data_IF_137488754402
#
_entry.id   IF_137488754402
#
_cell.length_a   1.000
_cell.length_b   1.000
_cell.length_c   1.000
_cell.angle_alpha   90.00
_cell.angle_beta   90.00
_cell.angle_gamma   90.00
#
_symmetry.space_group_name_H-M   'P 1'
#
loop_
_entity.id
_entity.type
_entity.pdbx_description
1 polymer ?
#
# COMPACT_ATOMS: atom_id res chain seq x y z
N UNK A 1 2.38 17.50 7.20
CA UNK A 1 0.75 16.78 7.59
C UNK A 1 -0.41 17.62 6.39
N UNK A 2 -1.30 17.11 6.96
CA UNK A 2 -2.03 17.70 5.64
C UNK A 2 -3.71 16.73 5.66
N UNK A 3 -4.81 17.55 4.77
CA UNK A 3 -6.04 16.77 4.66
C UNK A 3 -5.54 15.44 3.24
N UNK A 4 -5.04 15.80 2.21
CA UNK A 4 -4.60 14.64 1.45
C UNK A 4 -3.27 14.00 1.68
N UNK A 5 -2.11 14.40 3.11
CA UNK A 5 -1.46 13.73 3.51
C UNK A 5 -1.55 12.70 4.25
N UNK A 6 -1.08 11.18 4.20
CA UNK A 6 -1.32 9.86 4.98
C UNK A 6 0.43 9.28 4.96
N UNK A 7 0.81 9.07 6.36
CA UNK A 7 1.39 8.70 6.98
C UNK A 7 1.24 7.03 6.70
N UNK A 8 3.14 6.86 5.72
CA UNK A 8 2.72 4.94 5.61
C UNK A 8 3.84 4.81 6.98
N UNK A 9 3.41 3.39 7.39
CA UNK A 9 4.31 3.08 8.47
C UNK A 9 4.14 1.48 8.48
N UNK A 10 5.43 1.05 9.13
CA UNK A 10 5.39 -0.69 9.59
C UNK A 10 5.18 -1.87 8.14
N UNK A 11 5.94 -1.54 7.21
CA UNK A 11 5.81 -1.90 6.23
C UNK A 11 6.45 -3.60 6.41
N UNK A 12 5.91 -4.12 5.88
CA UNK A 12 6.45 -5.65 6.17
C UNK A 12 5.99 -6.35 4.85
N UNK A 13 7.17 -6.99 4.02
CA UNK A 13 6.93 -8.14 3.35
C UNK A 13 7.38 -9.22 3.47
N UNK A 14 7.43 -10.89 2.57
CA UNK A 14 7.81 -11.54 2.82
C UNK A 14 8.00 -12.23 1.58
N UNK A 15 9.41 -12.60 1.15
CA UNK A 15 9.96 -13.18 -0.36
C UNK A 15 10.06 -14.76 0.02
N UNK A 16 9.59 -15.63 0.20
CA UNK A 16 9.60 -17.12 0.12
C UNK A 16 10.90 -17.60 -0.74
N UNK A 17 11.04 -16.90 -1.75
CA UNK A 17 12.37 -17.38 -2.66
C UNK A 17 13.28 -16.48 -2.75
N UNK A 18 13.06 -15.62 -2.36
CA UNK A 18 13.94 -13.90 -2.41
C UNK A 18 13.80 -13.31 -3.24
N UNK A 19 12.70 -13.62 -4.23
CA UNK A 19 12.65 -13.10 -5.70
C UNK A 19 11.44 -12.46 -5.29
N UNK A 20 10.06 -12.82 -5.70
CA UNK A 20 8.83 -12.34 -5.58
C UNK A 20 8.04 -12.11 -3.78
N UNK A 21 7.17 -11.28 -3.93
CA UNK A 21 6.34 -11.04 -2.26
C UNK A 21 5.74 -12.36 -2.63
N UNK A 22 4.86 -12.50 -1.69
CA UNK A 22 3.79 -13.64 -1.54
C UNK A 22 3.02 -12.88 -0.41
N UNK A 23 3.53 -12.39 0.39
CA UNK A 23 2.94 -11.44 1.88
C UNK A 23 3.33 -10.16 1.37
N UNK A 24 2.52 -8.72 1.72
CA UNK A 24 3.29 -7.35 1.82
C UNK A 24 2.30 -6.68 1.84
N UNK A 25 2.52 -5.63 3.33
CA UNK A 25 1.36 -4.94 4.10
C UNK A 25 2.15 -3.77 4.51
N UNK A 26 1.26 -2.66 5.06
CA UNK A 26 2.06 -0.67 5.36
C UNK A 26 0.24 -0.63 6.37
N UNK A 27 0.88 -0.05 6.98
CA UNK A 27 -0.15 0.67 8.01
C UNK A 27 -0.22 2.38 7.01
N UNK A 28 -1.77 2.72 6.90
CA UNK A 28 -2.28 3.80 6.59
C UNK A 28 -2.34 4.47 7.60
N UNK A 29 -2.26 5.99 8.50
CA UNK A 29 -2.61 6.77 8.76
C UNK A 29 -3.18 8.02 8.36
N UNK A 30 -4.35 8.80 8.87
CA UNK A 30 -4.25 10.13 8.54
C UNK A 30 -3.60 10.78 9.06
N UNK A 31 -2.94 12.36 8.44
CA UNK A 31 -2.33 13.57 9.72
C UNK A 31 -3.04 14.41 9.57
N UNK A 32 -4.28 14.47 9.53
CA UNK A 32 -4.99 15.95 9.71
C UNK A 32 -5.66 15.67 11.17
N UNK A 33 -5.32 15.00 11.91
CA UNK A 33 -5.97 14.18 13.23
C UNK A 33 -7.14 13.70 12.77
N UNK A 34 -8.00 13.29 11.68
CA UNK A 34 -8.81 12.29 11.79
C UNK A 34 -8.55 10.84 12.16
N UNK A 35 -9.73 10.49 12.46
CA UNK A 35 -9.72 8.81 12.88
C UNK A 35 -8.88 7.58 11.91
N UNK A 36 -8.92 7.81 10.62
CA UNK A 36 -8.04 6.73 9.75
C UNK A 36 -6.97 6.05 10.11
N UNK A 37 -6.96 5.10 10.63
CA UNK A 37 -5.42 4.29 10.84
C UNK A 37 -5.85 3.00 10.87
N UNK A 38 -5.29 2.13 9.56
CA UNK A 38 -5.79 0.91 9.25
C UNK A 38 -4.55 0.20 8.39
N UNK A 39 -4.30 -1.40 8.16
CA UNK A 39 -3.27 -1.95 7.83
C UNK A 39 -4.11 -1.92 6.39
N UNK A 40 -2.94 -2.21 5.32
CA UNK A 40 -3.43 -2.48 4.12
C UNK A 40 -2.45 -3.47 3.97
N UNK A 41 -2.45 -4.16 3.05
CA UNK A 41 -2.21 -5.81 2.76
C UNK A 41 -2.84 -6.93 1.85
N UNK A 42 -1.98 -7.41 1.16
CA UNK A 42 -2.52 -8.19 0.26
C UNK A 42 -1.68 -9.68 0.30
N UNK A 43 -1.71 -10.72 -0.15
CA UNK A 43 -1.47 -12.64 0.09
C UNK A 43 -2.17 -12.92 -1.51
N UNK A 44 -0.91 -13.62 -1.54
CA UNK A 44 -1.17 -14.76 -2.66
C UNK A 44 -0.04 -15.81 -2.79
N UNK A 45 -0.06 -16.83 -3.70
CA UNK A 45 1.11 -17.80 -3.89
C UNK A 45 2.32 -16.65 -4.49
N UNK A 46 2.31 -16.07 -5.14
CA UNK A 46 2.59 -14.53 -5.96
C UNK A 46 2.53 -13.95 -6.07
N UNK A 47 2.76 -12.39 -5.53
CA UNK A 47 2.08 -11.20 -6.01
C UNK A 47 3.01 -10.95 -7.04
N UNK A 48 2.07 -9.96 -7.95
CA UNK A 48 2.97 -9.34 -9.65
C UNK A 48 2.80 -7.68 -8.71
N UNK A 49 4.46 -7.16 -9.95
CA UNK A 49 4.92 -6.14 -9.38
C UNK A 49 3.13 -5.16 -10.14
N UNK A 50 3.59 -3.93 -10.21
CA UNK A 50 2.76 -2.99 -10.60
C UNK A 50 0.70 -3.55 -10.81
N UNK A 51 0.13 -4.40 -9.89
CA UNK A 51 -0.81 -4.98 -10.30
C UNK A 51 -1.63 -4.15 -8.79
N UNK A 52 -2.78 -3.90 -9.36
CA UNK A 52 -3.20 -3.48 -7.57
C UNK A 52 -4.68 -4.61 -7.36
N UNK A 53 -3.94 -4.50 -6.11
CA UNK A 53 -4.49 -4.87 -4.92
C UNK A 53 -5.54 -3.98 -4.14
N UNK A 54 -6.43 -4.61 -3.14
CA UNK A 54 -7.05 -4.12 -2.58
C UNK A 54 -6.72 -4.17 -1.21
N UNK A 55 -6.90 -3.09 -0.69
CA UNK A 55 -5.64 -3.13 1.08
C UNK A 55 -7.20 -3.96 1.71
N UNK A 56 -8.05 -4.10 1.91
CA UNK A 56 -8.65 -5.39 2.97
C UNK A 56 -10.54 -5.54 2.04
N UNK A 57 -10.68 -6.53 2.94
CA UNK A 57 -12.11 -6.25 2.79
C UNK A 57 -13.10 -5.48 3.11
N UNK A 58 -13.62 -4.33 2.00
CA UNK A 58 -14.19 -2.99 2.04
C UNK A 58 -13.67 -2.23 2.01
N UNK A 59 -12.44 -2.12 1.70
CA UNK A 59 -11.81 -0.96 1.24
C UNK A 59 -11.85 -0.45 -0.08
N UNK A 60 -11.95 1.01 0.12
CA UNK A 60 -12.22 2.14 -0.89
C UNK A 60 -10.87 2.04 -1.27
N UNK A 61 -9.62 1.51 -1.11
CA UNK A 61 -8.41 2.26 -1.34
C UNK A 61 -7.62 0.83 -1.93
N UNK A 62 -7.22 0.86 -2.97
CA UNK A 62 -6.34 -0.24 -3.83
C UNK A 62 -4.58 0.58 -3.87
N UNK A 63 -3.96 0.01 -3.85
CA UNK A 63 -2.39 -0.21 -3.98
C UNK A 63 -1.79 -1.28 -4.66
N UNK A 64 -0.74 -0.90 -5.68
CA UNK A 64 0.18 -1.74 -6.25
C UNK A 64 1.77 -1.10 -6.01
N UNK A 65 2.60 -1.80 -6.00
CA UNK A 65 3.99 -2.07 -5.65
C UNK A 65 4.81 -2.41 -6.85
N UNK A 66 6.08 -1.44 -6.98
CA UNK A 66 7.10 -1.96 -7.82
C UNK A 66 8.55 -2.35 -7.09
N UNK A 67 8.69 -3.52 -6.85
CA UNK A 67 9.53 -4.24 -6.29
C UNK A 67 11.03 -4.04 -6.77
N UNK A 68 11.50 -3.33 -7.54
CA UNK A 68 12.87 -2.79 -8.25
C UNK A 68 13.49 -1.72 -7.76
N UNK A 69 12.28 -1.10 -6.88
CA UNK A 69 12.17 0.55 -6.49
C UNK A 69 11.51 0.93 -5.23
N UNK A 70 11.51 -0.29 -4.68
CA UNK A 70 10.09 -0.69 -3.27
C UNK A 70 9.04 1.00 -3.46
N UNK A 71 8.46 0.75 -4.80
CA UNK A 71 7.47 2.07 -5.15
C UNK A 71 6.18 1.46 -4.61
N UNK A 72 5.60 2.43 -3.60
CA UNK A 72 3.88 2.20 -3.19
C UNK A 72 3.32 2.95 -4.35
N UNK A 73 1.83 2.45 -5.33
CA UNK A 73 1.21 3.02 -5.58
C UNK A 73 0.19 3.13 -4.40
N UNK A 74 -0.76 3.76 -4.37
CA UNK A 74 -2.35 4.19 -3.79
C UNK A 74 -3.37 4.58 -5.01
N UNK A 75 -4.45 4.00 -4.90
CA UNK A 75 -5.60 4.65 -5.04
C UNK A 75 -6.63 4.62 -4.50
N UNK A 76 -7.22 5.67 -4.68
CA UNK A 76 -8.54 6.10 -4.02
C UNK A 76 -9.70 6.55 -5.06
N UNK A 77 -10.89 5.52 -5.01
CA UNK A 77 -12.00 5.92 -5.34
C UNK A 77 -12.83 6.43 -4.58
N UNK A 78 -12.95 7.92 -4.75
CA UNK A 78 -13.54 8.59 -4.23
C UNK A 78 -15.46 8.72 -4.85
N UNK A 79 -15.41 8.90 -5.89
CA UNK A 79 -16.77 9.12 -7.00
C UNK A 79 -16.72 8.13 -8.05
N UNK A 80 -17.81 8.21 -8.99
CA UNK A 80 -17.70 7.72 -10.14
C UNK A 80 -16.53 8.06 -11.37
N UNK A 81 -16.50 9.85 -11.26
CA UNK A 81 -15.45 10.54 -11.54
C UNK A 81 -14.41 11.09 -11.14
N UNK A 82 -13.50 10.69 -9.81
CA UNK A 82 -12.93 10.95 -8.88
C UNK A 82 -11.67 9.81 -8.52
N UNK A 83 -10.73 10.07 -9.39
CA UNK A 83 -10.07 9.61 -8.32
C UNK A 83 -8.53 9.84 -7.50
N UNK A 84 -7.92 9.63 -6.61
CA UNK A 84 -7.16 10.31 -5.89
C UNK A 84 -5.62 9.08 -6.61
N UNK A 85 -4.54 9.38 -6.03
CA UNK A 85 -3.78 8.49 -6.77
C UNK A 85 -2.76 9.67 -5.79
N UNK A 86 -1.60 8.52 -4.75
CA UNK A 86 -0.29 9.10 -4.39
C UNK A 86 0.82 7.82 -4.50
N UNK A 87 2.14 8.18 -4.33
CA UNK A 87 3.05 7.19 -4.64
C UNK A 87 4.34 7.59 -3.84
N UNK A 88 5.11 7.14 -3.18
CA UNK A 88 5.93 7.07 -2.35
C UNK A 88 7.01 5.83 -2.26
N UNK A 89 8.09 6.11 -2.29
CA UNK A 89 9.18 5.16 -2.14
C UNK A 89 9.20 4.36 -0.47
N UNK A 90 9.08 3.21 0.12
CA UNK A 90 9.05 2.38 1.36
C UNK A 90 10.15 1.79 1.63
N UNK A 91 11.48 2.87 2.05
CA UNK A 91 13.06 2.19 2.46
C UNK A 91 12.62 0.84 3.70
N UNK A 92 12.77 -0.42 2.67
CA UNK A 92 12.94 -1.21 3.56
C UNK A 92 14.36 -2.25 3.80
N UNK A 93 14.28 -3.02 4.54
CA UNK A 93 15.47 -3.81 4.79
C UNK A 93 15.38 -5.64 5.11
N UNK A 94 15.28 -6.08 3.85
CA UNK A 94 15.70 -7.67 3.96
C UNK A 94 16.70 -8.20 4.94
N UNK A 95 16.19 -9.43 5.71
CA UNK A 95 17.24 -10.30 6.50
C UNK A 95 16.60 -11.54 6.65
#
# INVERSE_FOLDING_TARGET
EGDYVWKISNFFGRKPEGTYYNSFGFNIKATNGGTLDFNCSSQADKLEDNKFYSCGENSFIDFAFSSDRDGLIIKQGVSDDLTYVGTTTLPNYCR
#
